data_IF_140318789550
#
_entry.id   IF_140318789550
#
_cell.length_a   1.000
_cell.length_b   1.000
_cell.length_c   1.000
_cell.angle_alpha   90.00
_cell.angle_beta   90.00
_cell.angle_gamma   90.00
#
_symmetry.space_group_name_H-M   'P 1'
#
loop_
_entity.id
_entity.type
_entity.pdbx_description
1 polymer ?
#
# COMPACT_ATOMS: atom_id res chain seq x y z
N UNK A 1 -2.35 -2.06 13.26
CA UNK A 1 -1.22 -2.42 14.06
C UNK A 1 -0.77 -1.08 14.31
N UNK A 2 -0.31 -0.81 15.21
CA UNK A 2 -0.08 1.23 15.50
C UNK A 2 0.97 1.75 14.70
N UNK A 3 1.59 0.81 14.27
CA UNK A 3 3.40 1.12 13.36
C UNK A 3 2.97 0.89 11.85
N UNK A 4 1.88 0.74 11.52
CA UNK A 4 1.78 0.58 10.11
C UNK A 4 1.20 1.64 9.88
N UNK A 5 -0.65 2.02 11.09
CA UNK A 5 -1.04 3.14 10.54
C UNK A 5 -0.74 4.44 10.55
N UNK A 6 0.60 4.72 11.36
CA UNK A 6 1.60 6.12 11.08
C UNK A 6 2.48 5.98 10.21
N UNK A 7 2.90 4.48 9.76
CA UNK A 7 3.65 4.91 8.54
C UNK A 7 2.87 4.94 7.02
N UNK A 8 1.44 4.98 7.00
CA UNK A 8 0.76 5.22 5.87
C UNK A 8 0.60 6.62 6.02
N UNK A 9 0.63 7.36 7.09
CA UNK A 9 0.87 8.71 6.88
C UNK A 9 1.67 9.43 5.99
N UNK A 10 2.83 8.98 5.90
CA UNK A 10 4.13 9.48 5.23
C UNK A 10 3.60 9.19 4.11
N UNK A 11 3.22 8.40 3.73
CA UNK A 11 2.84 7.75 2.03
C UNK A 11 2.21 9.13 1.63
N UNK A 12 1.32 9.00 2.37
CA UNK A 12 0.01 9.92 1.90
C UNK A 12 0.62 11.66 1.77
N UNK A 13 1.56 12.17 2.77
CA UNK A 13 2.15 13.41 3.12
C UNK A 13 3.04 13.27 1.90
N UNK A 14 3.93 12.31 1.41
CA UNK A 14 4.72 12.59 0.15
C UNK A 14 4.05 12.95 -1.01
N UNK A 15 3.06 12.11 -1.10
CA UNK A 15 1.69 12.05 -2.25
C UNK A 15 1.28 13.67 -2.75
N UNK A 16 0.72 14.38 -1.29
CA UNK A 16 0.09 15.33 -1.08
C UNK A 16 1.23 16.82 -1.28
N UNK A 17 2.57 16.63 -0.55
CA UNK A 17 3.42 17.46 -0.91
C UNK A 17 3.85 17.56 -2.36
N UNK A 18 3.78 16.47 -2.90
CA UNK A 18 4.58 16.49 -4.58
C UNK A 18 3.16 17.35 -5.18
N UNK A 19 1.70 16.82 -4.85
CA UNK A 19 0.84 17.62 -5.46
C UNK A 19 0.88 19.18 -5.27
N UNK A 20 1.27 19.63 -3.94
CA UNK A 20 1.27 20.64 -3.89
C UNK A 20 2.35 21.66 -4.08
N UNK A 21 3.76 21.29 -4.15
CA UNK A 21 4.82 22.16 -3.93
C UNK A 21 5.04 21.48 -6.29
N UNK A 22 4.65 20.39 -6.23
CA UNK A 22 5.25 19.76 -7.99
C UNK A 22 4.21 19.54 -8.85
N UNK A 23 2.75 20.44 -9.07
CA UNK A 23 1.96 20.13 -9.35
C UNK A 23 2.04 18.99 -11.14
N UNK A 24 2.97 19.32 -11.67
CA UNK A 24 3.04 18.80 -13.21
C UNK A 24 4.08 17.24 -13.10
N UNK A 25 4.81 17.74 -12.30
CA UNK A 25 5.50 16.51 -12.12
C UNK A 25 4.47 15.17 -11.10
N UNK A 26 3.76 15.91 -10.25
CA UNK A 26 2.87 14.58 -9.76
C UNK A 26 1.53 14.39 -10.90
N UNK A 27 1.19 14.93 -11.77
CA UNK A 27 0.51 14.66 -12.76
C UNK A 27 0.86 13.62 -13.74
N UNK A 28 2.28 13.70 -14.40
CA UNK A 28 3.42 13.06 -15.06
C UNK A 28 3.50 12.35 -14.64
N UNK A 29 3.31 11.65 -13.60
CA UNK A 29 3.82 10.51 -12.28
C UNK A 29 2.83 9.48 -12.58
N UNK A 30 1.60 10.02 -11.89
CA UNK A 30 0.39 9.43 -12.08
C UNK A 30 -0.30 9.23 -12.77
N UNK A 31 0.14 9.60 -14.38
CA UNK A 31 -0.76 9.01 -15.67
C UNK A 31 -0.14 8.09 -16.33
N UNK A 32 1.94 8.52 -16.01
CA UNK A 32 2.59 7.53 -16.77
C UNK A 32 2.76 6.21 -16.11
N UNK A 33 3.01 6.60 -14.63
CA UNK A 33 2.73 5.08 -14.07
C UNK A 33 1.20 4.83 -13.48
N UNK A 34 0.44 5.15 -13.80
CA UNK A 34 -0.73 4.74 -13.98
C UNK A 34 -0.96 3.09 -12.94
N UNK A 35 -0.85 2.17 -14.14
CA UNK A 35 -0.53 0.81 -13.54
C UNK A 35 -0.11 0.22 -12.62
N UNK A 36 1.20 0.37 -12.06
CA UNK A 36 2.16 0.51 -11.39
C UNK A 36 1.41 1.12 -9.86
N UNK A 37 0.84 2.75 -10.00
CA UNK A 37 0.64 3.34 -9.00
C UNK A 37 -0.95 2.10 -8.31
N UNK A 38 -1.63 2.42 -9.17
CA UNK A 38 -3.02 1.59 -8.85
C UNK A 38 -2.49 0.15 -8.23
N UNK A 39 -1.64 -0.78 -8.59
CA UNK A 39 -0.92 -1.87 -8.02
C UNK A 39 -0.62 -1.95 -6.70
N UNK A 40 0.13 -0.79 -6.23
CA UNK A 40 0.70 -0.11 -5.32
C UNK A 40 -0.38 -0.18 -4.21
N UNK A 41 -1.60 0.95 -4.82
CA UNK A 41 -2.64 1.21 -4.24
C UNK A 41 -3.50 -0.10 -3.47
N UNK A 42 -3.74 -1.09 -4.73
CA UNK A 42 -4.80 -2.09 -4.45
C UNK A 42 -3.59 -3.17 -3.02
N UNK A 43 -2.64 -2.96 -3.28
CA UNK A 43 -1.78 -3.94 -2.19
C UNK A 43 -1.65 -3.29 -0.90
N UNK A 44 -1.51 -1.89 -0.67
CA UNK A 44 -1.80 -1.65 0.79
C UNK A 44 -3.15 -1.33 1.25
N UNK A 45 -4.41 -0.92 0.27
CA UNK A 45 -5.45 -1.90 0.79
C UNK A 45 -6.15 -2.93 1.66
N UNK A 46 -5.36 -4.40 0.62
CA UNK A 46 -4.92 -5.87 1.37
C UNK A 46 -4.43 -5.76 2.25
N UNK A 47 -3.39 -4.84 2.43
CA UNK A 47 -2.46 -5.28 4.02
C UNK A 47 -3.16 -4.61 4.88
N UNK A 48 -4.11 -3.52 4.85
CA UNK A 48 -4.47 -3.04 6.39
C UNK A 48 -5.50 -3.88 6.21
N UNK A 49 -6.48 -4.55 5.42
CA UNK A 49 -7.55 -5.08 5.67
C UNK A 49 -7.12 -7.09 6.61
N UNK A 50 -5.79 -6.98 5.78
CA UNK A 50 -5.47 -8.56 6.06
C UNK A 50 -4.80 -7.96 7.89
N UNK A 51 -4.73 -6.86 8.36
CA UNK A 51 -3.79 -6.87 9.76
C UNK A 51 -4.90 -6.73 10.50
N UNK A 52 -6.51 -5.81 10.44
CA UNK A 52 -7.50 -5.57 10.62
C UNK A 52 -8.39 -6.98 11.10
N UNK A 53 -8.35 -7.75 10.06
CA UNK A 53 -9.21 -9.19 10.18
C UNK A 53 -8.38 -10.45 10.45
N UNK A 54 -7.27 -10.48 10.43
CA UNK A 54 -6.28 -11.69 10.99
C UNK A 54 -6.34 -11.38 12.45
N UNK A 55 -6.62 -10.82 12.79
CA UNK A 55 -7.02 -10.73 14.81
C UNK A 55 -8.21 -11.29 15.20
N UNK A 56 -9.33 -11.07 14.09
CA UNK A 56 -10.98 -11.22 14.07
C UNK A 56 -11.04 -12.96 13.90
N UNK A 57 -9.87 -13.39 13.72
CA UNK A 57 -10.74 -15.09 13.29
C UNK A 57 -9.75 -15.88 13.74
N UNK A 58 -10.53 -17.18 13.95
CA UNK A 58 -10.33 -17.99 15.13
C UNK A 58 -9.60 -19.23 14.47
N UNK A 59 -9.99 -19.18 13.27
CA UNK A 59 -9.50 -20.67 11.79
C UNK A 59 -8.35 -20.35 11.13
N UNK A 60 -7.14 -21.55 11.72
CA UNK A 60 -6.03 -21.34 11.28
C UNK A 60 -5.97 -21.29 9.56
N UNK A 61 -6.89 -21.83 8.88
CA UNK A 61 -6.93 -21.48 7.60
C UNK A 61 -6.92 -20.40 6.74
N UNK A 62 -7.56 -19.89 7.51
CA UNK A 62 -8.16 -18.23 7.32
C UNK A 62 -7.00 -17.42 7.19
N UNK A 63 -5.98 -17.34 8.99
CA UNK A 63 -5.35 -16.83 9.43
C UNK A 63 -3.85 -16.99 8.51
N UNK A 64 -3.91 -18.02 7.96
CA UNK A 64 -2.33 -17.86 6.80
C UNK A 64 -2.90 -17.43 5.48
N UNK A 65 -4.22 -17.76 5.27
CA UNK A 65 -4.88 -16.43 3.58
C UNK A 65 -4.84 -15.07 3.66
N UNK A 66 -4.52 -14.64 5.29
CA UNK A 66 -4.23 -13.31 5.40
C UNK A 66 -2.83 -12.98 5.37
N UNK A 67 -2.01 -13.85 6.15
CA UNK A 67 -0.39 -13.74 6.31
C UNK A 67 0.17 -13.93 5.35
N UNK A 68 -0.89 -14.77 4.05
CA UNK A 68 -0.37 -14.41 2.61
C UNK A 68 -0.75 -13.38 2.00
N UNK A 69 -1.83 -12.67 2.03
CA UNK A 69 -2.42 -11.53 1.40
C UNK A 69 -1.09 -10.38 2.30
N UNK A 70 -0.86 -10.48 3.69
CA UNK A 70 0.14 -9.36 4.18
C UNK A 70 1.63 -9.67 3.14
N UNK A 71 1.71 -10.68 2.72
CA UNK A 71 3.46 -10.73 2.23
C UNK A 71 3.13 -9.93 0.78
N UNK A 72 2.02 -10.34 0.29
CA UNK A 72 1.90 -10.22 -1.01
C UNK A 72 1.94 -8.36 -0.87
N UNK A 73 0.56 -8.13 -0.01
CA UNK A 73 0.40 -6.59 0.30
C UNK A 73 2.00 -5.65 0.50
N UNK A 74 3.06 -6.20 1.34
CA UNK A 74 4.17 -5.53 1.34
C UNK A 74 5.28 -5.99 0.37
N UNK A 75 5.34 -7.24 -0.32
CA UNK A 75 6.41 -7.29 -1.42
C UNK A 75 5.75 -6.25 -2.64
N UNK A 76 4.69 -6.35 -2.78
CA UNK A 76 4.36 -5.52 -3.97
C UNK A 76 4.38 -4.00 -4.01
N UNK A 77 4.30 -3.42 -3.54
CA UNK A 77 4.79 -2.00 -3.15
C UNK A 77 6.31 -1.63 -3.24
N UNK A 78 6.97 -2.91 -2.50
CA UNK A 78 8.52 -2.68 -1.96
C UNK A 78 8.93 -2.73 -3.80
N UNK A 79 8.49 -4.03 -4.52
CA UNK A 79 8.95 -3.98 -5.80
C UNK A 79 8.83 -2.58 -6.84
N UNK A 80 7.20 -2.30 -6.71
CA UNK A 80 7.08 -1.65 -7.91
C UNK A 80 7.34 -0.50 -7.76
N UNK A 81 7.66 0.49 -6.58
CA UNK A 81 8.80 1.53 -5.92
C UNK A 81 9.75 1.56 -6.15
N UNK A 82 10.56 0.53 -6.75
CA UNK A 82 11.71 0.44 -7.35
C UNK A 82 12.06 0.12 -9.09
N UNK A 83 10.90 0.27 -9.89
CA UNK A 83 10.38 -0.15 -10.86
C UNK A 83 9.81 1.40 -11.54
N UNK A 84 8.79 2.02 -10.91
CA UNK A 84 8.69 3.44 -10.99
C UNK A 84 9.45 4.39 -10.37
#
# INVERSE_FOLDING_TARGET
GPVWDGNEVWLLVAGGATFAAFPEWYATMFSGFYLPLLLILVALIIRGVSFEYRSKLSNLKVRKRYDVAIWIGSFVPALLWGVA
#
